data_IF_737517378090
#
_entry.id   IF_737517378090
#
_cell.length_a   1.000
_cell.length_b   1.000
_cell.length_c   1.000
_cell.angle_alpha   90.00
_cell.angle_beta   90.00
_cell.angle_gamma   90.00
#
_symmetry.space_group_name_H-M   'P 1'
#
loop_
_entity.id
_entity.type
_entity.pdbx_description
1 polymer ?
#
# COMPACT_ATOMS: atom_id res chain seq x y z
N UNK A 1 -44.15 -19.00 30.93
CA UNK A 1 -43.58 -20.16 30.90
C UNK A 1 -44.56 -20.52 29.98
N UNK A 2 -44.18 -21.28 28.92
CA UNK A 2 -44.85 -22.25 27.68
C UNK A 2 -45.05 -21.09 26.38
N UNK A 3 -44.09 -20.95 25.85
CA UNK A 3 -44.29 -20.68 24.35
C UNK A 3 -42.99 -21.36 23.34
N UNK A 4 -42.22 -22.24 23.58
CA UNK A 4 -41.35 -22.09 22.91
C UNK A 4 -40.63 -23.85 22.48
N UNK A 5 -42.00 -24.63 22.87
CA UNK A 5 -42.37 -26.30 21.99
C UNK A 5 -42.87 -26.42 20.92
N UNK A 6 -43.21 -25.63 19.82
CA UNK A 6 -43.47 -25.65 18.45
C UNK A 6 -43.16 -25.82 17.31
N UNK A 7 -41.95 -26.11 16.76
CA UNK A 7 -41.67 -25.58 15.82
C UNK A 7 -40.47 -26.09 15.41
N UNK A 8 -40.15 -27.10 15.74
CA UNK A 8 -39.11 -28.05 15.11
C UNK A 8 -39.51 -29.82 14.49
N UNK A 9 -40.38 -29.69 13.93
CA UNK A 9 -40.81 -31.31 13.59
C UNK A 9 -41.02 -31.13 11.95
N UNK A 10 -40.80 -30.21 11.26
CA UNK A 10 -41.65 -29.91 9.74
C UNK A 10 -40.79 -30.15 8.63
N UNK A 11 -39.79 -29.23 9.59
CA UNK A 11 -38.34 -29.33 8.40
C UNK A 11 -37.56 -30.48 7.81
N UNK A 12 -37.62 -31.76 8.01
CA UNK A 12 -37.05 -32.79 8.07
C UNK A 12 -37.88 -33.99 7.13
N UNK A 13 -38.83 -33.36 6.52
CA UNK A 13 -39.73 -34.62 5.34
C UNK A 13 -39.27 -34.22 3.88
N UNK A 14 -38.19 -33.41 3.62
CA UNK A 14 -38.02 -33.08 2.30
C UNK A 14 -36.64 -33.79 1.64
N UNK A 15 -35.92 -34.49 2.34
CA UNK A 15 -34.61 -35.06 1.78
C UNK A 15 -34.54 -36.50 1.15
N UNK A 16 -35.20 -37.32 0.49
CA UNK A 16 -35.16 -38.89 0.09
C UNK A 16 -33.71 -38.88 -1.02
N UNK A 17 -32.86 -39.33 -0.34
CA UNK A 17 -31.49 -40.51 -1.52
C UNK A 17 -31.00 -39.37 -1.71
N UNK A 18 -30.00 -39.04 -1.76
CA UNK A 18 -28.57 -38.81 -2.12
C UNK A 18 -27.59 -39.34 -0.96
N UNK A 19 -27.17 -40.83 -0.91
CA UNK A 19 -25.74 -41.10 0.06
C UNK A 19 -24.78 -40.10 -0.61
N UNK A 20 -24.17 -39.10 0.50
CA UNK A 20 -23.01 -38.36 0.31
C UNK A 20 -21.71 -39.95 0.75
N UNK A 21 -21.19 -39.92 -0.06
CA UNK A 21 -19.88 -40.35 -0.11
C UNK A 21 -18.84 -40.07 1.10
N UNK A 22 -19.28 -41.28 2.15
CA UNK A 22 -18.51 -40.93 3.49
C UNK A 22 -16.87 -41.06 3.26
N UNK A 23 -16.01 -41.38 1.77
CA UNK A 23 -14.95 -41.76 1.89
C UNK A 23 -13.66 -40.56 1.93
N UNK A 24 -14.61 -39.06 2.33
CA UNK A 24 -13.36 -38.46 1.78
C UNK A 24 -13.34 -37.26 3.35
N UNK A 25 -14.03 -37.67 4.11
CA UNK A 25 -14.46 -36.82 5.35
C UNK A 25 -13.53 -37.49 6.54
N UNK A 26 -12.62 -38.76 6.59
CA UNK A 26 -12.04 -39.34 7.44
C UNK A 26 -10.84 -38.51 7.69
N UNK A 27 -10.19 -37.46 6.85
CA UNK A 27 -8.90 -37.45 6.79
C UNK A 27 -8.37 -35.84 7.36
N UNK A 28 -9.75 -35.42 8.10
CA UNK A 28 -10.11 -34.21 8.88
C UNK A 28 -10.49 -34.14 10.08
N UNK A 29 -10.69 -35.07 10.90
CA UNK A 29 -10.76 -35.11 12.39
C UNK A 29 -9.73 -34.59 13.01
N UNK A 30 -9.57 -33.51 13.34
CA UNK A 30 -8.83 -33.32 14.62
C UNK A 30 -8.93 -34.40 15.67
N UNK A 31 -7.88 -34.81 16.31
CA UNK A 31 -7.96 -35.28 17.50
C UNK A 31 -8.78 -34.47 18.50
N UNK A 32 -9.46 -34.62 19.34
CA UNK A 32 -9.74 -33.68 20.54
C UNK A 32 -8.24 -33.53 21.52
N UNK A 33 -7.33 -34.34 21.38
CA UNK A 33 -6.05 -34.11 21.92
C UNK A 33 -5.29 -33.02 21.18
N UNK A 34 -5.67 -33.10 19.79
CA UNK A 34 -5.12 -31.98 19.03
C UNK A 34 -5.64 -30.91 19.71
N UNK A 35 -7.12 -30.82 19.83
CA UNK A 35 -7.44 -29.14 20.10
C UNK A 35 -7.34 -29.12 21.79
N UNK A 36 -7.21 -29.69 22.50
CA UNK A 36 -6.15 -29.34 23.59
C UNK A 36 -5.06 -29.09 23.54
N UNK A 37 -4.02 -29.28 22.46
CA UNK A 37 -2.63 -28.51 22.47
C UNK A 37 -2.87 -27.04 22.06
N UNK A 38 -3.86 -26.92 20.34
CA UNK A 38 -4.24 -25.82 19.74
C UNK A 38 -4.35 -25.06 21.25
N UNK A 39 -5.05 -24.83 22.24
CA UNK A 39 -4.88 -23.86 23.45
C UNK A 39 -4.09 -23.69 23.70
N UNK A 40 -3.16 -24.17 23.65
CA UNK A 40 -1.73 -23.55 24.54
C UNK A 40 -1.14 -22.77 23.42
N UNK A 41 -1.47 -22.43 21.56
CA UNK A 41 -0.82 -21.60 21.12
C UNK A 41 -1.78 -20.75 20.83
N UNK A 42 -2.80 -20.61 20.70
CA UNK A 42 -4.12 -19.44 20.63
C UNK A 42 -3.42 -18.20 21.23
N UNK A 43 -2.47 -17.92 21.10
CA UNK A 43 -2.01 -16.74 22.40
C UNK A 43 -1.25 -15.45 21.82
N UNK A 44 -1.63 -14.14 22.37
CA UNK A 44 -0.71 -13.24 22.33
C UNK A 44 0.27 -13.25 23.09
N UNK A 45 1.58 -12.96 23.11
CA UNK A 45 2.74 -12.68 23.28
C UNK A 45 2.90 -12.20 24.77
N UNK A 46 3.04 -12.56 25.86
CA UNK A 46 4.06 -11.45 26.85
C UNK A 46 4.79 -10.97 26.41
N UNK A 47 4.73 -9.35 26.69
CA UNK A 47 5.55 -8.23 26.38
C UNK A 47 6.58 -8.27 27.61
N UNK A 48 7.87 -8.27 26.20
CA UNK A 48 8.75 -7.53 27.34
C UNK A 48 9.12 -7.13 28.14
N UNK A 49 10.09 -6.89 29.44
CA UNK A 49 10.19 -5.89 30.37
C UNK A 49 10.19 -4.42 29.46
N UNK A 50 10.78 -4.35 28.37
CA UNK A 50 10.93 -2.96 27.75
C UNK A 50 9.76 -2.59 27.03
N UNK A 51 8.78 -2.99 26.89
CA UNK A 51 7.64 -2.62 26.43
C UNK A 51 6.73 -2.59 27.60
N UNK A 52 6.13 -1.60 28.16
CA UNK A 52 5.23 -1.39 29.05
C UNK A 52 3.57 -1.08 27.69
N UNK A 53 2.84 -2.15 28.16
CA UNK A 53 1.55 -2.42 27.73
C UNK A 53 0.72 -1.40 27.65
N UNK A 54 -0.18 -1.08 27.12
CA UNK A 54 -0.80 0.28 26.62
C UNK A 54 -2.07 0.15 27.91
N UNK A 55 -2.50 -1.09 27.59
CA UNK A 55 -4.23 -1.30 28.48
C UNK A 55 -3.49 -1.28 29.97
N UNK A 56 -2.44 -1.64 30.48
CA UNK A 56 -1.89 -1.62 31.67
C UNK A 56 -2.25 0.06 32.65
N UNK A 57 -2.11 -0.20 33.70
CA UNK A 57 -2.72 1.15 34.68
C UNK A 57 -1.43 1.86 34.38
N UNK A 58 -0.10 1.82 34.72
CA UNK A 58 1.27 2.63 34.09
C UNK A 58 0.73 3.10 33.29
N UNK A 59 0.42 2.25 31.66
CA UNK A 59 0.01 2.42 30.83
C UNK A 59 -0.64 3.27 29.85
N UNK A 60 -1.52 3.87 30.82
CA UNK A 60 -2.91 4.49 31.36
C UNK A 60 -2.46 5.58 31.64
N UNK A 61 -1.52 5.78 32.89
CA UNK A 61 -1.02 7.22 33.15
C UNK A 61 0.07 7.65 32.29
N UNK A 62 0.34 7.25 31.49
CA UNK A 62 1.43 7.46 30.64
C UNK A 62 0.68 8.08 29.03
N UNK A 63 -0.23 7.61 28.58
CA UNK A 63 -1.62 8.13 27.58
C UNK A 63 -1.79 9.51 28.17
N UNK A 64 -2.57 9.68 29.78
CA UNK A 64 -2.92 10.95 30.47
C UNK A 64 -1.79 11.97 30.03
N UNK A 65 -0.78 11.66 30.08
CA UNK A 65 0.26 12.85 30.36
C UNK A 65 1.07 13.24 28.95
N UNK A 66 1.34 12.57 28.39
CA UNK A 66 0.84 12.69 26.62
C UNK A 66 0.00 13.15 26.20
N UNK A 67 -0.86 13.01 26.49
CA UNK A 67 -2.61 14.16 26.54
C UNK A 67 -2.05 15.25 26.74
N UNK A 68 -2.20 15.29 28.02
CA UNK A 68 -1.77 16.43 28.63
C UNK A 68 -0.92 17.57 27.67
N UNK A 69 0.23 16.70 27.27
CA UNK A 69 1.11 17.70 27.27
C UNK A 69 1.17 17.59 24.95
N UNK A 70 -0.13 17.64 24.84
CA UNK A 70 -0.49 17.82 23.58
C UNK A 70 0.03 16.89 22.53
N UNK A 71 0.45 15.32 22.61
CA UNK A 71 1.46 14.42 22.46
C UNK A 71 0.50 13.58 21.42
N UNK A 72 -1.10 13.57 21.73
CA UNK A 72 -1.35 12.89 21.01
C UNK A 72 -2.92 12.54 20.35
N UNK A 73 -2.21 14.08 18.97
CA UNK A 73 -2.94 14.41 18.37
C UNK A 73 -3.66 13.53 17.31
N UNK A 74 -2.80 12.91 16.59
CA UNK A 74 -3.20 11.73 15.55
C UNK A 74 -3.88 10.11 16.05
N UNK A 75 -3.52 10.02 17.24
CA UNK A 75 -4.00 8.83 17.95
C UNK A 75 -5.66 8.73 17.95
N UNK A 76 -6.68 9.39 17.79
CA UNK A 76 -7.91 9.29 17.83
C UNK A 76 -8.71 8.89 16.38
N UNK A 77 -7.80 9.61 15.49
CA UNK A 77 -8.23 9.10 13.82
C UNK A 77 -7.29 7.59 13.92
N UNK A 78 -6.26 7.10 14.06
CA UNK A 78 -5.83 5.87 14.45
C UNK A 78 -6.43 4.63 14.83
N UNK A 79 -6.60 5.38 16.24
CA UNK A 79 -7.47 4.37 16.89
C UNK A 79 -8.58 3.52 16.45
N UNK A 80 -9.49 4.76 15.93
CA UNK A 80 -10.91 3.78 15.38
C UNK A 80 -10.24 3.49 13.49
N UNK A 81 -9.51 3.41 13.02
CA UNK A 81 -8.84 2.48 12.40
C UNK A 81 -8.13 1.19 12.69
N UNK A 82 -8.49 1.12 14.05
CA UNK A 82 -7.71 0.01 14.32
C UNK A 82 -7.35 -1.40 13.54
N UNK A 83 -6.87 -1.87 12.88
CA UNK A 83 -6.87 -3.16 12.28
C UNK A 83 -5.82 -4.16 12.60
N UNK A 84 -6.47 -5.22 12.58
CA UNK A 84 -5.42 -6.62 12.60
C UNK A 84 -4.85 -6.96 11.42
N UNK A 85 -3.38 -7.35 11.03
CA UNK A 85 -2.83 -7.47 9.93
C UNK A 85 -3.25 -9.01 9.14
N UNK A 86 -4.04 -8.92 7.99
CA UNK A 86 -4.62 -10.06 7.81
C UNK A 86 -3.88 -11.26 7.51
N UNK A 87 -2.14 -11.30 7.11
CA UNK A 87 -1.53 -12.35 7.05
C UNK A 87 -0.33 -11.84 7.73
N UNK A 88 0.49 -12.87 8.11
CA UNK A 88 1.65 -12.88 9.34
C UNK A 88 2.36 -11.64 8.42
N UNK A 89 2.89 -11.61 6.90
CA UNK A 89 3.79 -10.99 6.50
C UNK A 89 3.37 -9.19 6.15
N UNK A 90 2.01 -9.11 6.60
CA UNK A 90 0.90 -7.73 6.06
C UNK A 90 1.33 -6.83 6.68
N UNK A 91 2.50 -6.69 7.71
CA UNK A 91 2.16 -5.93 8.88
C UNK A 91 2.22 -4.28 8.40
N UNK A 92 3.06 -3.89 7.16
CA UNK A 92 3.11 -3.01 6.30
C UNK A 92 1.73 -2.35 6.14
N UNK A 93 1.36 -3.72 4.59
CA UNK A 93 0.32 -3.38 4.29
C UNK A 93 -1.27 -3.01 5.29
N UNK A 94 -1.31 -3.82 6.64
CA UNK A 94 -2.02 -3.00 7.86
C UNK A 94 -1.92 -1.94 8.35
N UNK A 95 -0.65 -1.63 8.36
CA UNK A 95 -0.05 0.15 8.55
C UNK A 95 -0.66 0.67 8.06
N UNK A 96 -0.48 0.72 6.74
CA UNK A 96 -0.54 1.34 5.86
C UNK A 96 -2.24 1.84 4.85
N UNK A 97 -2.85 0.60 5.43
CA UNK A 97 -4.45 0.71 5.63
C UNK A 97 -5.26 1.54 6.47
N UNK A 98 -4.55 1.43 7.60
CA UNK A 98 -5.32 2.01 9.14
C UNK A 98 -4.67 3.72 9.28
N UNK A 99 -3.36 4.09 8.34
CA UNK A 99 -3.24 5.43 8.15
C UNK A 99 -3.82 6.25 6.68
N UNK A 100 -4.12 5.24 5.40
CA UNK A 100 -5.12 5.74 5.00
C UNK A 100 -6.38 5.79 5.35
N UNK A 101 -6.85 5.23 5.99
CA UNK A 101 -8.25 5.41 6.53
C UNK A 101 -8.52 6.73 7.35
N UNK A 102 -7.64 6.87 8.59
CA UNK A 102 -7.63 7.49 9.59
C UNK A 102 -7.25 8.95 8.88
N UNK A 103 -6.54 9.03 7.75
CA UNK A 103 -6.59 10.23 7.19
C UNK A 103 -7.33 10.91 5.82
N UNK A 104 -8.58 9.51 6.01
CA UNK A 104 -9.89 10.08 5.62
C UNK A 104 -9.64 9.98 3.94
N UNK A 105 -8.25 8.77 3.28
CA UNK A 105 -8.39 8.69 2.10
C UNK A 105 -9.05 8.34 0.94
N UNK A 106 -9.84 8.65 -0.14
CA UNK A 106 -10.92 7.99 -0.42
C UNK A 106 -9.80 7.31 -1.75
N UNK A 107 -9.94 5.40 -1.46
CA UNK A 107 -9.52 4.58 -2.81
C UNK A 107 -9.74 5.18 -4.03
N UNK A 108 -11.14 5.84 -4.52
CA UNK A 108 -11.60 5.61 -5.40
C UNK A 108 -11.74 4.59 -6.27
N UNK A 109 -12.00 3.73 -5.61
CA UNK A 109 -12.94 2.25 -5.38
C UNK A 109 -13.39 1.41 -4.52
N UNK A 110 -14.56 0.62 -5.15
CA UNK A 110 -15.73 -0.01 -3.84
C UNK A 110 -14.64 -1.11 -3.39
N UNK A 111 -15.41 -1.36 -1.99
CA UNK A 111 -14.86 -2.39 -0.81
C UNK A 111 -15.68 -3.23 -1.09
N UNK A 112 -16.86 -3.20 -0.45
CA UNK A 112 -17.69 -3.71 -0.49
C UNK A 112 -19.11 -3.00 -0.46
N UNK A 113 -20.06 -3.62 -1.52
CA UNK A 113 -21.51 -2.98 -1.81
C UNK A 113 -20.93 -1.72 -2.47
N UNK A 114 -21.88 -0.51 -1.94
CA UNK A 114 -21.67 1.19 -2.12
C UNK A 114 -20.54 1.30 -1.55
N UNK A 115 -19.57 1.03 -0.46
CA UNK A 115 -18.68 1.69 -0.02
C UNK A 115 -17.37 1.54 -0.29
N UNK A 116 -16.69 2.67 -0.74
CA UNK A 116 -15.33 2.99 -0.20
C UNK A 116 -14.55 3.11 0.63
N UNK A 117 -13.38 2.26 0.49
CA UNK A 117 -12.64 2.27 2.12
C UNK A 117 -11.41 1.60 1.84
N UNK A 118 -10.33 1.34 2.28
CA UNK A 118 -9.13 0.83 2.17
C UNK A 118 -9.12 -0.78 2.67
N UNK A 119 -8.74 -1.17 2.53
CA UNK A 119 -8.68 -2.94 2.88
C UNK A 119 -7.06 -3.32 2.13
N UNK A 120 -6.43 -4.18 3.20
CA UNK A 120 -5.07 -4.64 3.01
C UNK A 120 -4.96 -5.44 0.95
N UNK A 121 -5.62 -6.04 0.87
CA UNK A 121 -5.80 -6.29 -0.47
C UNK A 121 -5.87 -5.61 -1.32
N UNK A 122 -6.07 -4.45 -0.63
CA UNK A 122 -6.35 -3.43 -2.37
C UNK A 122 -5.13 -2.73 -2.34
N UNK A 123 -3.88 -2.99 -1.80
CA UNK A 123 -2.86 -2.23 -1.76
C UNK A 123 -1.65 -3.70 -2.53
N UNK A 124 -2.12 -3.26 -3.74
CA UNK A 124 -1.33 -4.44 -4.86
C UNK A 124 -0.90 -3.52 -6.23
N UNK A 125 -0.58 -2.05 -5.98
CA UNK A 125 -0.05 -1.19 -7.13
C UNK A 125 1.54 -1.62 -7.42
N UNK A 126 2.47 -1.59 -6.22
CA UNK A 126 4.09 -1.77 -6.58
C UNK A 126 4.54 -3.50 -6.47
N UNK A 127 3.56 -4.48 -5.68
CA UNK A 127 4.00 -5.31 -5.74
C UNK A 127 3.10 -6.27 -5.42
N UNK A 128 2.97 -7.19 -6.10
CA UNK A 128 1.85 -8.70 -6.14
C UNK A 128 1.71 -9.10 -4.33
N UNK A 129 0.53 -8.86 -4.45
CA UNK A 129 0.01 -9.62 -2.75
C UNK A 129 0.60 -11.10 -2.51
N UNK A 130 0.86 -11.65 -3.60
CA UNK A 130 1.40 -12.98 -3.40
C UNK A 130 2.89 -13.20 -2.81
N UNK A 131 3.72 -11.81 -3.14
CA UNK A 131 4.41 -11.42 -2.80
C UNK A 131 4.98 -10.93 -1.68
N UNK A 132 4.34 -10.00 -1.05
CA UNK A 132 4.49 -9.62 0.14
C UNK A 132 3.84 -10.66 1.01
N UNK A 133 2.88 -11.72 0.44
CA UNK A 133 2.43 -12.68 1.94
C UNK A 133 4.06 -13.53 2.34
N UNK A 134 4.72 -13.83 1.17
CA UNK A 134 6.20 -14.47 1.65
C UNK A 134 7.16 -13.65 2.07
N UNK A 135 7.82 -11.92 1.66
CA UNK A 135 8.56 -11.77 2.18
C UNK A 135 7.89 -10.06 3.39
N UNK A 136 7.22 -9.60 2.97
CA UNK A 136 6.46 -8.75 3.18
C UNK A 136 6.89 -7.15 2.61
N UNK A 137 6.99 -6.22 2.76
CA UNK A 137 7.82 -4.74 2.62
C UNK A 137 8.84 -4.36 2.56
N UNK A 138 9.82 -3.93 2.13
CA UNK A 138 10.77 -3.13 2.59
C UNK A 138 10.23 -1.55 2.85
N UNK A 139 11.27 -1.03 3.65
CA UNK A 139 10.97 0.72 3.54
C UNK A 139 10.19 1.58 2.37
N UNK A 140 11.28 1.23 1.81
CA UNK A 140 11.01 2.04 -0.01
C UNK A 140 10.08 2.04 -0.60
N UNK A 141 9.04 0.33 -0.58
CA UNK A 141 8.22 -0.39 -0.92
C UNK A 141 7.02 0.12 -0.59
N UNK A 142 7.30 0.36 1.11
CA UNK A 142 6.15 0.82 2.26
C UNK A 142 5.87 2.44 1.42
N UNK A 143 6.51 3.21 1.39
CA UNK A 143 6.94 4.70 0.93
C UNK A 143 6.11 4.76 -0.23
N UNK A 144 6.47 4.06 -1.35
CA UNK A 144 5.67 3.57 -2.67
C UNK A 144 4.05 3.52 -3.03
N UNK A 145 3.94 2.71 -1.74
CA UNK A 145 2.85 1.99 -2.14
C UNK A 145 1.78 3.13 -1.11
N UNK A 146 2.26 3.69 -0.34
CA UNK A 146 1.58 4.91 0.28
C UNK A 146 1.38 6.14 -1.14
N UNK A 147 2.51 6.88 -1.58
CA UNK A 147 2.57 7.33 -2.55
C UNK A 147 1.37 7.15 -3.38
N UNK A 148 1.37 5.97 -4.11
CA UNK A 148 0.48 5.18 -4.73
C UNK A 148 -1.23 5.16 -4.38
N UNK A 149 -1.26 5.64 -3.49
CA UNK A 149 -2.35 5.65 -2.97
C UNK A 149 -2.81 7.02 -2.09
N UNK A 150 -2.13 8.06 -2.47
CA UNK A 150 -2.42 9.39 -2.24
C UNK A 150 -1.97 9.52 -1.14
N UNK A 151 -1.38 9.43 -0.33
CA UNK A 151 -0.25 10.04 0.40
C UNK A 151 0.77 10.40 -0.14
N UNK A 152 1.28 11.52 0.38
CA UNK A 152 2.72 12.12 0.07
C UNK A 152 3.56 11.43 1.45
N UNK A 153 5.06 11.18 1.03
CA UNK A 153 5.46 10.77 1.87
C UNK A 153 7.81 11.14 1.92
N UNK A 154 7.93 10.89 3.06
CA UNK A 154 9.33 11.34 3.40
C UNK A 154 9.60 10.15 4.26
N UNK A 155 10.64 9.52 3.72
CA UNK A 155 11.35 8.40 3.93
C UNK A 155 13.06 8.69 4.86
N UNK A 156 12.68 7.96 5.35
CA UNK A 156 14.62 8.39 6.77
C UNK A 156 14.48 6.86 6.96
N UNK A 157 15.55 6.72 6.53
CA UNK A 157 16.64 5.64 6.54
C UNK A 157 17.82 5.73 8.14
N UNK A 158 17.54 5.02 9.16
CA UNK A 158 18.05 5.10 10.32
C UNK A 158 19.71 5.79 10.67
N UNK A 159 20.02 5.45 9.52
CA UNK A 159 21.55 5.85 8.76
C UNK A 159 22.06 6.92 8.88
N UNK A 160 21.27 7.64 7.97
CA UNK A 160 21.25 8.97 7.61
C UNK A 160 20.41 10.05 8.26
N UNK A 161 19.35 9.72 10.03
CA UNK A 161 19.07 10.80 10.73
C UNK A 161 20.07 10.51 12.36
N UNK A 162 19.79 11.74 12.60
CA UNK A 162 20.32 11.77 14.64
C UNK A 162 19.13 11.15 15.00
N UNK A 163 19.45 11.03 16.58
CA UNK A 163 18.44 10.66 17.41
C UNK A 163 17.63 12.19 17.72
N UNK A 164 18.55 13.30 17.73
CA UNK A 164 17.68 14.69 17.76
C UNK A 164 16.77 14.84 16.99
N UNK A 165 17.19 14.40 15.20
CA UNK A 165 16.17 14.44 14.38
C UNK A 165 14.90 13.58 14.35
N UNK A 166 15.30 12.57 14.84
CA UNK A 166 13.67 11.48 14.84
C UNK A 166 13.10 11.90 16.39
N UNK A 167 13.52 12.60 17.26
CA UNK A 167 12.82 12.91 17.95
C UNK A 167 12.13 13.82 17.55
N UNK A 168 12.34 15.36 16.97
CA UNK A 168 11.45 16.27 16.24
C UNK A 168 11.06 15.38 15.14
N UNK A 169 11.02 14.60 14.35
CA UNK A 169 10.02 14.02 13.80
C UNK A 169 8.66 13.72 14.53
N UNK A 170 9.20 12.46 15.69
CA UNK A 170 8.14 11.82 16.78
C UNK A 170 7.24 13.45 17.22
N UNK A 171 7.58 14.18 18.20
CA UNK A 171 7.41 15.23 18.47
C UNK A 171 6.02 16.17 17.24
N UNK A 172 6.54 16.06 16.11
CA UNK A 172 6.36 16.66 15.06
C UNK A 172 4.75 16.17 14.65
N UNK A 173 5.40 14.68 14.15
CA UNK A 173 3.96 13.52 14.19
C UNK A 173 3.05 13.86 15.17
N UNK A 174 3.34 13.68 16.53
CA UNK A 174 2.21 13.41 17.69
C UNK A 174 1.53 15.08 17.87
N UNK A 175 1.79 15.94 17.08
CA UNK A 175 1.03 17.80 17.23
C UNK A 175 0.86 18.03 16.26
N UNK A 176 0.71 17.04 15.15
CA UNK A 176 0.48 18.05 13.82
C UNK A 176 -0.78 17.19 13.87
N UNK A 177 -1.78 17.69 13.38
CA UNK A 177 -2.89 16.94 12.59
C UNK A 177 -3.05 16.34 11.26
N UNK A 178 -3.02 15.27 10.67
CA UNK A 178 -2.75 14.61 9.57
C UNK A 178 -1.61 14.54 9.12
N UNK A 179 -0.51 14.19 9.82
CA UNK A 179 0.49 13.99 9.76
C UNK A 179 1.21 13.35 10.69
N UNK A 180 1.20 11.64 10.04
CA UNK A 180 1.46 10.27 10.32
C UNK A 180 2.80 9.57 10.77
N UNK A 181 3.40 8.96 11.50
CA UNK A 181 5.10 8.38 11.64
C UNK A 181 4.16 7.04 11.18
N UNK A 182 4.37 6.26 10.05
CA UNK A 182 5.17 4.61 10.40
C UNK A 182 6.39 4.14 10.61
N UNK A 183 6.73 3.88 11.27
CA UNK A 183 8.61 2.83 11.77
C UNK A 183 8.48 1.47 10.79
N UNK A 184 9.83 1.54 10.78
CA UNK A 184 9.97 -0.21 10.33
C UNK A 184 10.98 -0.36 11.32
N UNK A 185 10.70 -1.62 12.46
CA UNK A 185 11.75 -1.70 13.23
C UNK A 185 12.08 -3.18 13.39
N UNK A 186 13.31 -3.44 13.81
CA UNK A 186 13.98 -4.95 14.67
C UNK A 186 13.05 -5.19 15.59
N UNK A 187 12.33 -6.11 15.94
CA UNK A 187 11.21 -6.85 16.99
C UNK A 187 11.75 -7.11 18.01
N UNK A 188 13.59 -7.73 17.39
CA UNK A 188 14.48 -8.83 18.65
C UNK A 188 15.25 -7.59 19.72
N UNK A 189 15.34 -6.48 19.16
CA UNK A 189 15.80 -5.36 19.64
C UNK A 189 14.89 -4.66 21.04
N UNK A 190 13.37 -5.01 20.84
CA UNK A 190 12.53 -4.80 21.99
C UNK A 190 12.30 -6.05 22.61
N UNK A 191 13.40 -7.15 22.58
CA UNK A 191 12.96 -8.09 23.26
C UNK A 191 11.93 -9.01 22.57
N UNK A 192 11.21 -8.72 21.74
CA UNK A 192 10.25 -9.47 20.90
C UNK A 192 10.88 -10.33 19.97
N UNK A 193 9.19 -11.42 19.57
CA UNK A 193 9.46 -12.44 18.88
C UNK A 193 9.05 -12.15 17.44
N UNK A 194 9.80 -12.58 16.19
CA UNK A 194 10.02 -12.13 15.17
C UNK A 194 11.18 -11.21 14.43
N UNK A 195 11.40 -10.36 13.45
CA UNK A 195 12.26 -9.52 13.03
C UNK A 195 11.72 -8.01 12.29
N UNK A 196 11.44 -7.80 11.41
CA UNK A 196 11.00 -6.52 10.61
C UNK A 196 9.57 -6.31 11.07
N UNK A 197 8.59 -4.94 11.37
CA UNK A 197 7.46 -4.78 11.44
C UNK A 197 7.46 -3.44 11.74
N UNK A 198 6.57 -3.25 10.58
CA UNK A 198 5.85 -2.02 10.70
C UNK A 198 4.64 -1.85 11.73
N UNK A 199 4.80 -0.56 11.87
CA UNK A 199 3.32 0.01 12.92
C UNK A 199 2.98 1.39 12.91
N UNK A 200 2.35 2.15 13.05
CA UNK A 200 2.08 3.48 13.24
C UNK A 200 2.36 3.96 14.47
N UNK A 201 2.88 5.54 14.85
CA UNK A 201 2.76 6.27 16.03
C UNK A 201 1.79 6.87 16.40
N UNK A 202 1.31 5.88 17.85
CA UNK A 202 0.04 6.59 18.35
C UNK A 202 0.02 8.11 18.82
N UNK A 203 1.47 8.37 19.49
CA UNK A 203 1.44 9.61 20.06
C UNK A 203 2.94 8.91 20.78
N UNK A 204 3.64 10.50 21.48
CA UNK A 204 4.63 10.44 22.59
C UNK A 204 4.22 10.92 23.93
N UNK A 205 5.00 10.61 24.91
CA UNK A 205 5.20 11.27 26.05
C UNK A 205 6.61 11.81 26.10
N UNK A 206 6.24 12.87 26.58
CA UNK A 206 7.53 13.61 26.53
C UNK A 206 8.51 13.63 27.65
N UNK A 207 7.58 13.45 29.30
CA UNK A 207 8.17 13.41 30.35
C UNK A 207 8.25 11.89 30.63
N UNK A 208 7.59 11.32 30.14
CA UNK A 208 8.21 9.33 30.36
C UNK A 208 9.71 9.13 29.29
N UNK A 209 9.81 10.14 28.09
CA UNK A 209 10.49 9.61 27.48
C UNK A 209 10.17 8.33 26.25
N UNK A 210 8.70 8.02 26.32
CA UNK A 210 8.04 6.81 25.38
C UNK A 210 7.05 7.67 24.22
N UNK A 211 7.05 6.43 23.61
CA UNK A 211 6.04 6.54 22.07
C UNK A 211 5.54 5.65 22.26
N UNK A 212 4.38 5.79 21.76
CA UNK A 212 3.25 4.95 21.66
C UNK A 212 3.16 4.20 20.15
N UNK A 213 3.16 2.60 20.12
CA UNK A 213 2.59 2.08 19.07
C UNK A 213 1.54 1.62 18.88
N UNK A 214 1.22 1.42 18.10
CA UNK A 214 0.05 0.95 17.46
C UNK A 214 0.21 -0.50 16.41
N UNK A 215 0.57 -1.07 17.15
CA UNK A 215 1.01 -2.62 16.74
C UNK A 215 -0.55 -3.27 15.80
N UNK A 216 -0.11 -3.75 14.98
CA UNK A 216 -1.10 -3.92 14.10
C UNK A 216 -1.60 -5.60 13.89
N UNK A 217 -0.03 -6.40 14.89
CA UNK A 217 -0.03 -7.79 14.33
C UNK A 217 -0.64 -8.16 15.97
N UNK A 218 -2.17 -7.93 16.06
CA UNK A 218 -2.45 -7.63 17.01
C UNK A 218 -2.53 -9.35 18.69
N UNK A 219 -2.90 -10.23 17.11
CA UNK A 219 -2.72 -11.37 17.66
C UNK A 219 -1.45 -11.95 18.30
N UNK A 220 -0.46 -11.12 18.22
CA UNK A 220 0.95 -11.22 18.40
C UNK A 220 1.12 -10.63 20.07
N UNK A 221 0.97 -9.39 20.42
CA UNK A 221 1.14 -8.60 20.84
C UNK A 221 0.15 -7.10 20.98
N UNK A 222 -0.16 -6.91 22.31
CA UNK A 222 -1.01 -5.32 22.63
C UNK A 222 -0.51 -3.91 22.05
N UNK A 223 -1.15 -3.42 21.94
CA UNK A 223 -0.61 -1.85 21.82
C UNK A 223 0.47 -1.74 22.78
N UNK A 224 1.56 -1.22 22.70
CA UNK A 224 2.45 -0.50 23.79
C UNK A 224 3.41 0.78 24.02
N UNK A 225 3.57 1.39 24.80
CA UNK A 225 5.36 2.21 24.98
C UNK A 225 5.73 1.45 25.18
N UNK A 226 7.09 2.55 24.52
CA UNK A 226 8.38 2.16 24.37
C UNK A 226 9.28 3.14 24.29
N UNK A 227 10.39 3.46 25.39
CA UNK A 227 11.75 4.01 25.42
C UNK A 227 12.29 4.71 23.54
N UNK A 228 11.81 5.88 23.90
CA UNK A 228 12.42 6.56 22.12
C UNK A 228 13.89 5.80 21.91
N UNK A 229 14.39 6.08 22.83
CA UNK A 229 16.47 5.66 22.25
C UNK A 229 16.13 4.11 21.82
N UNK A 230 15.38 3.52 22.49
CA UNK A 230 15.50 2.18 22.36
C UNK A 230 14.47 1.49 20.60
N UNK A 231 13.37 2.70 20.46
CA UNK A 231 12.99 2.67 19.50
C UNK A 231 13.73 2.94 18.16
N UNK A 232 14.81 4.08 18.21
CA UNK A 232 15.23 4.70 17.66
C UNK A 232 16.51 3.28 17.20
N UNK A 233 17.21 2.51 18.02
CA UNK A 233 17.85 1.97 18.26
C UNK A 233 17.53 0.27 17.54
N UNK A 234 16.20 0.51 17.63
CA UNK A 234 15.25 -0.78 16.97
C UNK A 234 15.40 -0.86 15.36
N UNK A 235 15.81 0.47 14.64
CA UNK A 235 15.91 0.63 13.36
C UNK A 235 17.11 0.18 12.49
N UNK A 236 18.14 0.00 13.27
CA UNK A 236 19.76 -0.11 12.65
C UNK A 236 19.98 -1.48 12.29
N UNK A 237 19.53 -2.37 12.78
CA UNK A 237 19.58 -3.93 13.00
C UNK A 237 18.79 -3.59 10.84
N UNK A 238 20.02 -4.38 9.94
CA UNK A 238 20.19 -4.55 8.70
C UNK A 238 18.97 -5.63 8.47
N UNK A 239 17.48 -5.09 7.44
CA UNK A 239 16.66 -5.76 6.90
C UNK A 239 16.85 -6.55 6.01
N UNK A 240 16.60 -8.17 5.85
CA UNK A 240 17.70 -8.74 4.86
C UNK A 240 16.69 -8.61 4.16
N UNK A 241 15.32 -8.25 3.50
CA UNK A 241 15.10 -8.12 1.67
C UNK A 241 15.58 -7.06 1.02
N UNK A 242 16.24 -6.02 1.95
CA UNK A 242 16.68 -4.38 1.43
C UNK A 242 18.18 -4.32 1.42
N UNK A 243 18.23 -5.39 2.20
CA UNK A 243 20.25 -5.36 2.56
C UNK A 243 20.41 -3.98 3.19
N UNK A 244 19.22 -3.44 3.85
CA UNK A 244 19.56 -1.53 4.41
C UNK A 244 19.35 -1.58 5.78
N UNK A 245 19.59 -0.49 6.58
CA UNK A 245 19.03 -0.68 8.12
C UNK A 245 17.59 0.03 8.05
N UNK A 246 16.69 0.04 9.01
CA UNK A 246 15.31 0.20 8.75
C UNK A 246 15.06 1.66 8.99
N UNK A 247 13.73 2.35 9.02
CA UNK A 247 13.58 3.32 9.31
C UNK A 247 12.43 4.25 9.27
N UNK A 248 11.85 5.28 9.30
CA UNK A 248 10.37 5.48 8.98
C UNK A 248 10.06 6.30 8.25
N UNK A 249 8.75 6.51 8.18
CA UNK A 249 8.18 7.22 6.77
C UNK A 249 6.74 8.41 7.39
N UNK A 250 6.94 9.69 7.13
CA UNK A 250 6.18 10.55 7.18
C UNK A 250 5.50 11.08 6.00
N UNK A 251 4.08 10.74 6.79
CA UNK A 251 2.98 10.56 6.06
C UNK A 251 1.91 11.82 5.99
N UNK A 252 1.76 11.97 4.80
CA UNK A 252 0.19 13.57 4.99
C UNK A 252 -0.66 13.61 3.75
N UNK A 253 -2.00 13.32 3.52
CA UNK A 253 -2.30 13.31 2.73
C UNK A 253 -1.97 14.21 1.30
N UNK A 254 -1.98 13.67 0.19
CA UNK A 254 -2.16 14.49 -1.04
C UNK A 254 -3.59 15.12 -1.44
N UNK A 255 -4.04 16.59 -1.73
CA UNK A 255 -4.44 17.31 -1.98
C UNK A 255 -4.97 17.76 -3.42
N UNK A 256 -4.06 16.13 -3.88
CA UNK A 256 -5.02 15.93 -5.34
C UNK A 256 -5.87 14.69 -5.28
N UNK A 257 -7.04 14.93 -6.21
CA UNK A 257 -7.80 13.73 -6.22
C UNK A 257 -7.05 12.80 -6.86
N UNK A 258 -6.80 11.40 -6.49
CA UNK A 258 -6.73 10.33 -6.96
C UNK A 258 -7.91 10.14 -8.31
N UNK A 259 -6.96 10.09 -9.30
CA UNK A 259 -7.79 9.58 -10.47
C UNK A 259 -8.58 8.22 -10.91
N UNK A 260 -9.47 8.25 -11.60
CA UNK A 260 -10.57 7.08 -11.79
C UNK A 260 -8.94 6.23 -12.05
N UNK A 261 -8.80 6.66 -12.86
CA UNK A 261 -7.87 5.25 -13.72
C UNK A 261 -6.36 5.04 -12.49
N UNK A 262 -5.93 4.07 -12.36
CA UNK A 262 -4.61 3.50 -11.85
C UNK A 262 -3.74 2.82 -12.45
N UNK A 263 -2.27 2.73 -12.43
CA UNK A 263 -1.42 1.43 -12.77
C UNK A 263 -1.82 0.36 -12.29
N UNK A 264 -1.74 -0.76 -12.79
CA UNK A 264 -1.81 -2.07 -11.90
C UNK A 264 -1.20 -3.03 -12.59
N UNK A 265 -0.02 -3.33 -11.51
CA UNK A 265 1.44 -4.03 -12.66
C UNK A 265 1.00 -5.78 -11.45
N UNK A 266 -0.18 -5.94 -11.61
CA UNK A 266 -0.41 -7.53 -11.17
C UNK A 266 1.00 -8.77 -11.07
N UNK A 267 1.54 -9.02 -12.17
CA UNK A 267 2.81 -9.57 -12.50
C UNK A 267 3.58 -9.20 -12.81
N UNK A 268 4.26 -7.98 -12.90
CA UNK A 268 5.12 -7.19 -13.39
C UNK A 268 5.69 -6.11 -12.62
N UNK A 269 6.65 -5.89 -11.82
CA UNK A 269 7.60 -5.31 -11.50
C UNK A 269 7.06 -3.77 -12.47
N UNK A 270 7.01 -2.71 -12.34
CA UNK A 270 7.12 -1.53 -13.13
C UNK A 270 8.86 -1.51 -13.52
N UNK A 271 9.53 -1.95 -12.54
CA UNK A 271 11.28 -2.08 -13.37
C UNK A 271 11.24 -2.76 -14.88
N UNK A 272 10.50 -3.94 -14.46
CA UNK A 272 10.62 -5.00 -15.88
C UNK A 272 10.20 -4.22 -17.08
N UNK A 273 9.01 -3.40 -16.73
CA UNK A 273 8.39 -2.49 -18.13
C UNK A 273 9.01 -1.73 -18.26
N UNK A 274 9.75 -0.86 -17.64
CA UNK A 274 10.53 0.51 -18.06
C UNK A 274 11.75 -0.48 -18.55
N UNK A 275 12.18 -1.25 -17.75
CA UNK A 275 13.34 -2.00 -18.82
C UNK A 275 13.22 -2.69 -20.08
N UNK A 276 11.95 -3.46 -20.12
CA UNK A 276 11.78 -3.72 -21.36
C UNK A 276 11.62 -2.39 -22.30
N UNK A 277 10.98 -1.51 -22.51
CA UNK A 277 10.36 -0.27 -22.75
C UNK A 277 11.52 0.62 -23.25
N UNK A 278 12.77 0.73 -21.91
CA UNK A 278 14.18 1.50 -22.23
C UNK A 278 14.97 0.70 -22.99
N UNK A 279 14.94 -1.08 -23.43
CA UNK A 279 15.74 -1.65 -23.93
C UNK A 279 15.63 -1.87 -25.29
N UNK A 280 14.52 -1.59 -25.80
CA UNK A 280 13.86 -1.15 -27.12
C UNK A 280 13.50 0.54 -28.25
N UNK A 281 13.51 1.24 -27.04
CA UNK A 281 13.21 2.51 -27.07
C UNK A 281 14.24 3.32 -28.15
N UNK A 282 15.71 2.77 -27.75
CA UNK A 282 16.53 3.45 -29.04
C UNK A 282 16.69 2.33 -30.58
N UNK A 283 15.41 1.70 -30.44
CA UNK A 283 15.69 1.11 -32.00
C UNK A 283 14.17 1.14 -32.82
N UNK A 284 13.36 2.07 -31.92
CA UNK A 284 12.03 2.22 -32.78
C UNK A 284 11.84 3.56 -33.85
N UNK A 285 11.45 3.05 -34.95
CA UNK A 285 11.27 4.15 -35.82
C UNK A 285 10.15 5.22 -36.43
N UNK A 286 9.19 4.72 -35.39
CA UNK A 286 7.72 5.76 -35.03
C UNK A 286 6.84 5.29 -34.60
N UNK A 287 6.11 6.20 -34.20
CA UNK A 287 5.25 5.77 -33.01
C UNK A 287 4.20 4.56 -32.69
N UNK A 288 3.96 3.98 -34.12
CA UNK A 288 3.33 2.30 -34.29
C UNK A 288 4.43 1.66 -33.45
N UNK A 289 5.42 1.72 -33.98
CA UNK A 289 6.67 0.68 -33.01
C UNK A 289 6.65 0.62 -31.61
N UNK A 290 6.25 1.72 -31.32
CA UNK A 290 6.29 1.99 -29.60
C UNK A 290 4.98 1.46 -28.73
N UNK A 291 3.66 1.81 -29.65
CA UNK A 291 2.48 0.99 -29.92
C UNK A 291 2.54 -0.68 -29.78
N UNK A 292 3.56 -1.10 -30.80
CA UNK A 292 3.41 -2.75 -30.73
C UNK A 292 3.69 -2.76 -29.52
N UNK A 293 5.06 -2.07 -29.03
CA UNK A 293 5.79 -2.64 -27.56
C UNK A 293 4.79 -2.79 -26.38
N UNK A 294 4.11 -1.43 -26.77
CA UNK A 294 3.19 -1.73 -25.41
C UNK A 294 2.42 -2.82 -25.63
N UNK A 295 1.51 -2.79 -26.57
CA UNK A 295 0.88 -4.03 -26.66
C UNK A 295 1.18 -5.17 -26.34
N UNK A 296 2.42 -5.58 -26.60
CA UNK A 296 3.27 -6.85 -26.49
C UNK A 296 3.44 -6.63 -24.66
N UNK A 297 3.58 -6.02 -24.28
CA UNK A 297 3.18 -6.30 -22.36
C UNK A 297 2.21 -6.17 -21.82
N UNK A 298 1.24 -5.64 -22.87
CA UNK A 298 -0.14 -5.97 -22.26
C UNK A 298 -0.97 -7.13 -22.45
N UNK A 299 -0.44 -7.85 -23.99
CA UNK A 299 -0.95 -9.15 -24.02
C UNK A 299 -1.18 -10.31 -23.21
N UNK A 300 -0.28 -10.08 -22.12
CA UNK A 300 -0.20 -10.65 -20.19
C UNK A 300 -2.04 -10.72 -19.79
N UNK A 301 -2.51 -10.39 -20.38
CA UNK A 301 -3.97 -10.90 -19.40
C UNK A 301 -4.76 -9.80 -18.21
N UNK A 302 -3.77 -8.51 -18.43
CA UNK A 302 -4.08 -7.64 -17.37
C UNK A 302 -4.08 -5.98 -17.23
N UNK A 303 -4.65 -5.19 -18.00
CA UNK A 303 -3.84 -3.59 -18.56
C UNK A 303 -3.66 -3.37 -17.82
N UNK A 304 -2.58 -2.67 -17.79
CA UNK A 304 -1.19 -1.54 -17.03
C UNK A 304 -2.02 -0.15 -16.09
N UNK A 305 -2.80 0.11 -16.97
CA UNK A 305 -4.26 0.76 -16.35
C UNK A 305 -5.37 0.22 -16.60
N UNK A 306 -6.05 0.57 -15.41
CA UNK A 306 -6.95 -0.37 -14.88
C UNK A 306 -7.64 1.44 -13.99
N UNK A 307 -9.43 0.83 -13.98
CA UNK A 307 -9.97 1.69 -13.50
C UNK A 307 -9.62 1.37 -11.77
N UNK A 308 -9.97 2.63 -10.83
CA UNK A 308 -10.10 2.03 -9.60
C UNK A 308 -11.23 2.06 -8.69
N UNK A 309 -12.01 2.08 -9.66
CA UNK A 309 -14.05 1.62 -9.51
C UNK A 309 -14.51 1.20 -10.26
N UNK A 310 -15.58 0.46 -10.40
CA UNK A 310 -16.45 0.26 -11.17
C UNK A 310 -17.10 1.38 -10.81
N UNK A 311 -17.05 2.37 -11.65
CA UNK A 311 -17.45 3.83 -12.21
C UNK A 311 -17.86 3.71 -13.21
N UNK A 312 -17.84 2.38 -14.00
CA UNK A 312 -18.41 2.48 -15.13
C UNK A 312 -20.01 2.70 -15.45
N UNK A 313 -20.63 3.32 -14.42
CA UNK A 313 -21.87 3.24 -14.89
C UNK A 313 -22.37 5.32 -14.28
N UNK A 314 -21.20 5.91 -14.37
CA UNK A 314 -21.69 7.33 -14.06
C UNK A 314 -21.29 7.71 -15.29
N UNK A 315 -22.58 9.40 -16.26
CA UNK A 315 -21.84 9.84 -17.20
C UNK A 315 -20.58 10.19 -17.35
N UNK A 316 -20.32 10.84 -16.50
CA UNK A 316 -18.96 11.48 -16.49
C UNK A 316 -17.81 10.55 -17.00
N UNK A 317 -17.73 9.44 -17.02
CA UNK A 317 -16.82 8.44 -16.62
C UNK A 317 -17.05 8.28 -18.65
N UNK A 318 -17.97 7.83 -19.24
CA UNK A 318 -18.39 7.63 -20.62
C UNK A 318 -17.86 8.83 -21.57
N UNK A 319 -18.21 9.92 -21.10
CA UNK A 319 -18.04 11.63 -21.24
C UNK A 319 -16.74 11.40 -21.47
N UNK A 320 -15.71 11.39 -20.13
CA UNK A 320 -14.26 10.80 -20.45
C UNK A 320 -13.10 9.91 -21.36
N UNK A 321 -14.10 8.72 -21.57
CA UNK A 321 -13.69 7.88 -22.53
C UNK A 321 -14.25 8.11 -23.91
N UNK A 322 -14.91 9.07 -24.23
CA UNK A 322 -15.22 9.79 -25.48
C UNK A 322 -14.46 10.52 -25.97
N UNK A 323 -14.24 11.74 -25.18
CA UNK A 323 -12.59 12.32 -25.27
C UNK A 323 -11.47 11.66 -25.57
N UNK A 324 -10.71 10.59 -25.38
CA UNK A 324 -9.73 10.09 -25.51
C UNK A 324 -10.18 8.99 -26.97
N UNK A 325 -11.98 8.55 -27.34
CA UNK A 325 -11.73 7.73 -28.71
C UNK A 325 -11.74 9.17 -29.64
N UNK A 326 -11.61 10.46 -29.03
CA UNK A 326 -11.77 11.58 -30.33
C UNK A 326 -10.11 11.80 -30.95
N UNK A 327 -9.55 11.06 -30.39
CA UNK A 327 -8.03 11.67 -30.24
C UNK A 327 -7.17 10.28 -31.22
N UNK A 328 -6.22 11.05 -31.96
CA UNK A 328 -4.96 10.27 -33.13
C UNK A 328 -4.56 9.07 -32.32
N UNK A 329 -4.31 9.13 -30.65
CA UNK A 329 -3.36 8.70 -30.53
C UNK A 329 -4.34 6.90 -30.18
N UNK A 330 -5.92 7.77 -30.35
CA UNK A 330 -6.37 6.49 -29.75
C UNK A 330 -7.02 5.72 -31.09
N UNK A 331 -6.85 5.85 -32.11
CA UNK A 331 -7.09 5.38 -33.54
C UNK A 331 -5.63 4.99 -33.89
N UNK A 332 -4.37 5.44 -33.72
CA UNK A 332 -3.32 4.68 -33.47
C UNK A 332 -3.26 3.24 -33.00
N UNK A 333 -4.01 3.29 -31.93
CA UNK A 333 -4.20 1.61 -31.24
C UNK A 333 -5.19 0.87 -31.44
N UNK A 334 -6.27 1.33 -32.24
CA UNK A 334 -7.56 1.00 -32.84
C UNK A 334 -7.05 0.10 -34.07
N UNK A 335 -6.20 0.67 -34.92
CA UNK A 335 -5.31 -0.34 -35.89
C UNK A 335 -5.29 -1.77 -35.52
N UNK A 336 -4.48 -1.88 -34.13
CA UNK A 336 -4.00 -3.43 -33.71
C UNK A 336 -4.58 -3.83 -32.97
N UNK A 337 -5.50 -3.37 -31.80
CA UNK A 337 -6.52 -3.53 -31.42
C UNK A 337 -7.75 -3.46 -31.25
N UNK A 338 -8.95 -4.17 -30.66
CA UNK A 338 -10.19 -3.68 -30.16
C UNK A 338 -10.21 -3.72 -29.14
N UNK A 339 -9.60 -4.05 -28.29
CA UNK A 339 -9.79 -4.28 -26.34
C UNK A 339 -9.16 -3.39 -25.95
N UNK A 340 -10.02 -2.89 -24.82
CA UNK A 340 -9.06 -1.84 -23.92
C UNK A 340 -8.19 -0.80 -24.58
N UNK A 341 -8.65 0.01 -25.85
CA UNK A 341 -7.83 1.02 -26.44
C UNK A 341 -8.01 2.13 -25.76
N UNK A 342 -8.91 2.94 -24.85
CA UNK A 342 -8.88 3.53 -24.08
C UNK A 342 -7.80 3.49 -22.52
N UNK A 343 -7.67 2.38 -22.13
CA UNK A 343 -6.78 2.12 -21.28
C UNK A 343 -5.58 2.08 -21.87
N UNK A 344 -4.95 1.39 -23.12
CA UNK A 344 -4.13 1.44 -23.55
C UNK A 344 -3.50 3.17 -23.85
N UNK A 345 -4.25 3.78 -25.00
CA UNK A 345 -3.79 4.95 -24.87
C UNK A 345 -3.34 5.84 -23.59
N UNK A 346 -4.15 5.62 -23.19
CA UNK A 346 -3.60 6.19 -21.33
C UNK A 346 -2.08 6.07 -20.68
N UNK A 347 -2.32 4.61 -20.86
CA UNK A 347 -0.88 3.98 -20.36
C UNK A 347 0.34 4.54 -21.51
N UNK A 348 -0.26 4.79 -22.83
CA UNK A 348 0.93 4.89 -23.71
C UNK A 348 1.22 6.96 -23.25
N UNK A 349 0.04 7.53 -23.25
CA UNK A 349 0.72 9.07 -23.15
C UNK A 349 1.37 8.81 -21.32
N UNK A 350 1.02 8.65 -20.46
CA UNK A 350 1.89 8.26 -19.01
C UNK A 350 2.86 7.89 -19.48
N UNK A 351 3.28 6.72 -19.58
CA UNK A 351 4.24 6.37 -20.37
C UNK A 351 5.62 6.77 -21.24
N UNK A 352 4.95 7.17 -21.98
CA UNK A 352 5.95 8.08 -23.23
C UNK A 352 5.71 9.67 -22.51
N UNK A 353 5.25 10.07 -21.69
CA UNK A 353 5.69 11.65 -20.80
C UNK A 353 6.42 11.39 -19.79
N UNK A 354 7.01 9.85 -19.47
CA UNK A 354 8.01 9.92 -18.41
C UNK A 354 9.27 10.74 -18.96
N UNK A 355 10.23 11.47 -18.33
CA UNK A 355 11.69 12.07 -18.67
C UNK A 355 12.95 10.86 -18.85
N UNK A 356 12.44 9.75 -18.26
CA UNK A 356 13.79 8.82 -18.65
C UNK A 356 13.45 8.29 -19.64
N UNK A 357 11.85 7.89 -20.49
CA UNK A 357 11.53 7.30 -21.59
C UNK A 357 11.91 8.12 -22.59
N UNK A 358 11.54 9.22 -22.99
CA UNK A 358 11.88 10.63 -23.60
C UNK A 358 13.48 10.73 -24.35
N UNK A 359 14.20 10.85 -23.27
CA UNK A 359 15.86 10.79 -23.04
C UNK A 359 16.43 9.50 -23.97
N UNK A 360 15.69 8.30 -24.26
CA UNK A 360 15.67 7.28 -24.57
C UNK A 360 15.30 6.90 -25.97
N UNK A 361 14.38 8.10 -26.79
CA UNK A 361 13.54 7.79 -28.10
C UNK A 361 14.83 8.67 -29.35
N UNK A 362 14.62 8.37 -29.93
CA UNK A 362 15.56 8.63 -31.47
C UNK A 362 14.81 10.25 -31.67
N UNK A 363 15.42 11.42 -31.99
CA UNK A 363 14.37 12.55 -32.09
C UNK A 363 13.59 12.67 -32.68
N UNK A 364 13.30 12.12 -33.92
CA UNK A 364 12.40 12.05 -34.99
C UNK A 364 11.32 11.62 -34.25
N UNK A 365 11.28 10.56 -33.29
CA UNK A 365 9.86 9.65 -32.59
C UNK A 365 9.40 10.79 -31.59
N UNK A 366 10.72 11.14 -31.26
CA UNK A 366 10.52 11.75 -29.78
C UNK A 366 9.40 13.26 -30.43
N UNK A 367 9.64 14.00 -31.34
CA UNK A 367 8.98 14.96 -31.94
C UNK A 367 7.31 14.48 -32.20
N UNK A 368 7.42 13.31 -32.88
CA UNK A 368 6.11 12.55 -33.04
C UNK A 368 5.33 12.45 -31.60
N UNK A 369 6.07 11.97 -30.64
CA UNK A 369 5.71 11.64 -29.22
C UNK A 369 4.93 12.85 -28.72
N UNK A 370 5.69 13.81 -28.69
CA UNK A 370 5.69 15.23 -28.39
C UNK A 370 4.18 15.76 -29.19
N UNK A 371 4.18 15.93 -30.52
CA UNK A 371 2.88 15.92 -31.31
C UNK A 371 1.51 15.13 -30.45
N UNK A 372 1.71 14.45 -30.27
CA UNK A 372 0.50 13.10 -29.90
C UNK A 372 0.19 13.57 -28.60
N UNK A 373 1.25 13.96 -27.60
CA UNK A 373 1.40 14.35 -25.80
C UNK A 373 0.73 15.58 -26.03
N UNK A 374 0.67 16.56 -26.94
CA UNK A 374 -0.38 17.61 -27.10
C UNK A 374 -1.84 17.12 -26.83
N UNK A 375 -2.07 16.28 -27.67
CA UNK A 375 -3.87 16.01 -27.46
C UNK A 375 -4.14 16.04 -26.19
N UNK A 376 -3.55 15.68 -25.42
CA UNK A 376 -3.76 15.49 -23.98
C UNK A 376 -4.29 17.13 -23.15
N UNK A 377 -4.08 18.43 -23.48
CA UNK A 377 -4.47 19.63 -23.36
C UNK A 377 -5.88 19.45 -22.68
N UNK A 378 -6.88 18.75 -23.00
CA UNK A 378 -8.13 18.36 -22.70
C UNK A 378 -8.38 18.43 -21.15
N UNK A 379 -9.09 19.30 -20.31
CA UNK A 379 -8.77 19.40 -19.01
C UNK A 379 -8.96 18.26 -18.19
N UNK A 380 -9.69 17.25 -18.74
CA UNK A 380 -10.19 15.76 -17.85
C UNK A 380 -9.16 14.97 -18.16
N UNK A 381 -8.70 14.54 -19.26
CA UNK A 381 -7.60 13.70 -19.40
C UNK A 381 -6.34 14.47 -19.08
N UNK A 382 -6.21 15.59 -19.44
CA UNK A 382 -4.87 15.80 -18.53
C UNK A 382 -4.98 15.72 -16.61
N UNK A 383 -6.03 15.76 -16.06
CA UNK A 383 -6.12 15.68 -14.89
C UNK A 383 -5.89 13.68 -14.46
N UNK A 384 -6.64 13.37 -15.31
CA UNK A 384 -6.50 11.73 -14.81
C UNK A 384 -4.94 11.17 -15.31
N UNK A 385 -4.12 11.64 -16.33
CA UNK A 385 -3.00 11.88 -17.02
C UNK A 385 -1.93 11.89 -15.52
N UNK A 386 -2.21 13.62 -15.19
CA UNK A 386 -1.37 13.77 -14.04
C UNK A 386 -1.50 13.07 -12.73
N UNK A 387 -2.66 12.00 -12.62
CA UNK A 387 -2.15 11.39 -11.36
C UNK A 387 -1.47 9.99 -11.93
N UNK A 388 -1.66 9.38 -12.96
CA UNK A 388 -0.79 8.66 -13.57
C UNK A 388 0.46 8.71 -13.47
N UNK A 389 1.07 9.70 -14.07
CA UNK A 389 2.49 10.24 -14.10
C UNK A 389 2.89 9.88 -12.87
N UNK A 390 2.26 11.34 -11.78
CA UNK A 390 2.82 10.98 -10.33
C UNK A 390 2.95 9.74 -10.19
N UNK A 391 1.95 8.37 -10.21
CA UNK A 391 2.06 6.96 -9.99
C UNK A 391 3.05 6.33 -10.30
N UNK A 392 3.12 6.95 -11.79
CA UNK A 392 4.74 6.13 -12.47
C UNK A 392 6.42 6.97 -11.94
N UNK A 393 6.20 8.11 -11.91
CA UNK A 393 7.18 8.79 -10.88
C UNK A 393 7.54 8.27 -9.58
N UNK A 394 6.80 7.61 -8.85
CA UNK A 394 7.05 7.14 -7.44
C UNK A 394 7.82 5.98 -7.76
N UNK A 395 6.84 4.64 -8.64
CA UNK A 395 7.33 3.50 -9.35
C UNK A 395 8.91 3.89 -9.78
N UNK A 396 9.07 4.50 -10.65
CA UNK A 396 10.51 4.76 -10.75
C UNK A 396 11.44 5.05 -10.15
N UNK A 397 11.37 5.54 -9.12
CA UNK A 397 11.98 5.83 -7.75
C UNK A 397 11.80 5.07 -7.15
N UNK A 398 11.33 4.09 -6.94
CA UNK A 398 11.51 3.05 -5.69
C UNK A 398 12.11 1.54 -6.27
N UNK A 399 12.07 2.28 -7.96
CA UNK A 399 12.38 0.42 -8.55
C UNK A 399 14.06 0.46 -9.51
N UNK A 400 14.66 2.16 -8.98
CA UNK A 400 15.99 2.45 -9.28
C UNK A 400 17.25 1.62 -8.63
N UNK A 401 16.36 1.24 -7.46
CA UNK A 401 18.09 0.62 -6.79
C UNK A 401 18.19 -0.93 -6.81
N UNK A 402 18.94 -1.19 -7.86
CA UNK A 402 20.02 -2.47 -7.59
C UNK A 402 20.45 -3.11 -6.29
N UNK A 403 20.87 -2.06 -5.47
CA UNK A 403 21.64 -1.85 -4.19
C UNK A 403 20.78 -0.98 -3.40
N UNK A 404 20.16 -0.99 -2.47
CA UNK A 404 19.38 -0.82 -1.59
C UNK A 404 20.09 0.56 -1.00
N UNK A 405 19.61 2.03 -1.88
CA UNK A 405 19.90 2.87 -0.74
C UNK A 405 19.28 4.24 -1.79
N UNK A 406 18.12 5.08 -1.14
CA UNK A 406 18.00 6.08 -1.52
C UNK A 406 19.46 7.20 -1.20
N UNK A 407 19.79 7.45 -1.97
CA UNK A 407 21.24 8.00 -1.74
C UNK A 407 20.56 9.69 -1.39
N UNK A 408 20.72 10.82 -0.12
CA UNK A 408 20.28 11.84 0.10
C UNK A 408 19.84 12.98 -0.40
N UNK A 409 20.32 12.53 -1.56
CA UNK A 409 19.96 13.47 -3.03
C UNK A 409 18.21 13.71 -3.72
N UNK A 410 17.76 12.62 -3.35
CA UNK A 410 16.39 12.20 -3.64
C UNK A 410 15.21 12.93 -3.07
N UNK A 411 15.84 13.57 -1.75
CA UNK A 411 14.79 14.18 -0.80
C UNK A 411 15.12 16.15 -0.74
N UNK A 412 15.71 16.22 -1.90
CA UNK A 412 16.18 17.52 -1.81
C UNK A 412 15.42 18.52 -2.38
N UNK A 413 14.36 18.24 -3.64
CA UNK A 413 14.15 18.87 -4.56
C UNK A 413 12.63 18.41 -5.39
N UNK A 414 11.48 18.53 -3.96
CA UNK A 414 10.35 18.90 -4.55
C UNK A 414 9.75 19.59 -3.39
#
# INVERSE_FOLDING_TARGET
>A
MNIVKRAVPELLRGMTNATPNIGLIKNKVVSLEAVGQLKKSFYKRQLPKQCLAFDSSLGKDVFLRALQEGRMENYFSLAQQMVTQNEPAFCGLGTLCMILNSLKVDPGRLWKGSWRWYDQYMLDCCRSLSDIEKDGVTLEEFSCLANCNGLRTITKCVKDVSFDEFRKDVISCSTIENKIMAISFCRKVLGQTGDGHFSPVGGFSESDNKILILDVARFKYPCYWVDLKLMYESMFPIDKASGQPRGYVLLEPMHIPLGVLTVGLNKYSWRNVSKHILQQAATVKNADNLAEILLSINQSSIPLIQERSNSSKSGDFEHFKECIRSTKTYHLFLKHTNTNVEYITMAFWAIFSLPMIQKALPKGVLEEIQSLLKEVEISEINTQLTALKKQLDSLTHCCKTDTGCCSSSCCKNT
#
